data_IF_484118001267
#
_entry.id   IF_484118001267
#
_cell.length_a   1.000
_cell.length_b   1.000
_cell.length_c   1.000
_cell.angle_alpha   90.00
_cell.angle_beta   90.00
_cell.angle_gamma   90.00
#
_symmetry.space_group_name_H-M   'P 1'
#
loop_
_entity.id
_entity.type
_entity.pdbx_description
1 polymer ?
#
# COMPACT_ATOMS: atom_id res chain seq x y z
N UNK A 1 -19.93 15.38 11.90
CA UNK A 1 -18.51 15.82 12.70
C UNK A 1 -17.37 16.29 11.42
N UNK A 2 -17.95 15.53 10.05
CA UNK A 2 -17.12 16.25 9.10
C UNK A 2 -17.55 16.55 7.78
N UNK A 3 -19.01 16.79 7.91
CA UNK A 3 -19.57 17.35 6.40
C UNK A 3 -18.59 18.64 6.11
N UNK A 4 -18.21 18.10 5.01
CA UNK A 4 -17.84 19.44 3.98
C UNK A 4 -16.18 19.76 4.55
N UNK A 5 -15.73 19.18 5.15
CA UNK A 5 -14.03 19.08 5.86
C UNK A 5 -13.03 18.82 4.68
N UNK A 6 -12.95 17.82 3.69
CA UNK A 6 -12.53 18.06 2.46
C UNK A 6 -12.90 17.99 1.25
N UNK A 7 -12.94 18.28 0.24
CA UNK A 7 -13.81 18.28 -1.32
C UNK A 7 -12.96 16.82 -2.00
N UNK A 8 -13.64 16.42 -2.75
CA UNK A 8 -12.90 15.55 -3.75
C UNK A 8 -11.92 15.88 -4.44
N UNK A 9 -11.94 17.31 -4.93
CA UNK A 9 -10.39 17.62 -5.64
C UNK A 9 -9.31 17.72 -4.41
N UNK A 10 -9.47 18.06 -3.36
CA UNK A 10 -8.41 18.02 -2.27
C UNK A 10 -8.08 16.92 -2.01
N UNK A 11 -9.07 15.71 -1.72
CA UNK A 11 -8.72 14.28 -1.82
C UNK A 11 -7.69 13.96 -3.05
N UNK A 12 -8.43 13.99 -3.96
CA UNK A 12 -7.35 13.70 -5.46
C UNK A 12 -6.50 14.18 -5.77
N UNK A 13 -6.14 16.00 -5.11
CA UNK A 13 -4.49 16.31 -5.41
C UNK A 13 -4.06 15.58 -4.06
N UNK A 14 -4.05 15.21 -2.92
CA UNK A 14 -3.74 14.25 -2.08
C UNK A 14 -3.34 13.50 -2.16
N UNK A 15 -4.00 12.63 -2.78
CA UNK A 15 -3.41 10.71 -3.47
C UNK A 15 -2.47 11.12 -4.56
N UNK A 16 -2.47 12.08 -5.56
CA UNK A 16 -1.56 12.18 -6.86
C UNK A 16 -0.28 12.78 -5.89
N UNK A 17 0.18 13.66 -4.88
CA UNK A 17 1.13 14.50 -4.32
C UNK A 17 1.82 13.07 -3.32
N UNK A 18 0.62 11.94 -2.50
CA UNK A 18 1.70 10.89 -2.03
C UNK A 18 1.79 10.06 -3.52
N UNK A 19 1.37 9.68 -4.53
CA UNK A 19 1.78 8.75 -5.56
C UNK A 19 2.82 9.16 -6.34
N UNK A 20 3.71 10.58 -6.08
CA UNK A 20 4.80 11.25 -6.67
C UNK A 20 6.22 11.00 -5.37
N UNK A 21 5.31 11.37 -4.26
CA UNK A 21 6.34 10.50 -3.17
C UNK A 21 6.68 9.29 -2.94
N UNK A 22 5.60 8.16 -3.32
CA UNK A 22 5.47 7.39 -2.83
C UNK A 22 6.65 5.93 -3.84
N UNK A 23 5.91 6.40 -5.17
CA UNK A 23 6.11 5.20 -6.17
C UNK A 23 7.68 5.70 -6.30
N UNK A 24 8.73 6.34 -6.50
CA UNK A 24 9.97 6.55 -6.34
C UNK A 24 10.63 6.57 -5.28
N UNK A 25 10.16 6.55 -4.16
CA UNK A 25 10.64 5.48 -3.01
C UNK A 25 10.86 3.98 -2.45
N UNK A 26 9.50 3.44 -3.17
CA UNK A 26 9.62 2.20 -3.28
C UNK A 26 11.04 1.99 -4.47
N UNK A 27 11.11 2.72 -5.43
CA UNK A 27 11.69 2.15 -6.64
C UNK A 27 12.93 2.10 -6.04
N UNK A 28 13.69 3.17 -4.87
CA UNK A 28 14.50 3.63 -4.45
C UNK A 28 15.37 2.35 -3.26
N UNK A 29 13.76 1.93 -2.36
CA UNK A 29 14.09 0.95 -1.84
C UNK A 29 14.34 -0.69 -2.29
N UNK A 30 13.67 -1.19 -3.25
CA UNK A 30 13.90 -1.98 -4.07
C UNK A 30 15.19 -2.01 -4.79
N UNK A 31 15.45 -0.76 -5.69
CA UNK A 31 17.09 -0.64 -6.09
C UNK A 31 18.09 -0.99 -4.95
N UNK A 32 17.95 -0.50 -3.31
CA UNK A 32 18.96 -0.41 -2.51
C UNK A 32 19.00 -1.98 -2.32
N UNK A 33 17.82 -2.57 -2.04
CA UNK A 33 18.45 -3.44 -1.33
C UNK A 33 19.02 -4.83 -2.77
N UNK A 34 18.85 -4.52 -3.97
CA UNK A 34 19.51 -5.21 -5.32
C UNK A 34 20.75 -4.80 -5.29
N UNK A 35 21.43 -3.68 -4.73
CA UNK A 35 22.91 -3.34 -4.59
C UNK A 35 23.47 -3.53 -3.33
N UNK A 36 22.81 -4.41 -2.56
CA UNK A 36 23.17 -4.57 -1.17
C UNK A 36 24.15 -6.21 -1.37
N UNK A 37 25.23 -6.06 -0.89
CA UNK A 37 25.94 -7.39 -1.10
C UNK A 37 25.51 -8.19 -0.14
N UNK A 38 25.16 -7.69 1.46
CA UNK A 38 24.62 -9.10 2.40
C UNK A 38 22.92 -9.31 1.78
N UNK A 39 22.36 -8.63 1.25
CA UNK A 39 20.80 -9.12 1.04
C UNK A 39 20.96 -10.04 -0.24
N UNK A 40 21.61 -9.84 -0.85
CA UNK A 40 21.82 -10.57 -2.35
C UNK A 40 20.89 -11.03 -2.78
N UNK A 41 20.10 -10.37 -3.08
CA UNK A 41 18.79 -9.93 -3.58
C UNK A 41 18.72 -10.07 -5.10
N UNK A 42 18.34 -10.86 -6.21
CA UNK A 42 18.22 -11.64 -7.70
C UNK A 42 17.68 -10.61 -8.25
N UNK A 43 17.89 -9.86 -9.57
CA UNK A 43 16.23 -9.54 -10.06
C UNK A 43 14.80 -10.18 -10.50
N UNK A 44 15.31 -11.52 -10.66
CA UNK A 44 14.57 -12.40 -10.60
C UNK A 44 13.35 -12.63 -9.11
N UNK A 45 14.03 -12.31 -7.91
CA UNK A 45 13.36 -12.55 -6.78
C UNK A 45 12.42 -11.48 -6.90
N UNK A 46 12.10 -10.25 -6.98
CA UNK A 46 11.34 -9.51 -7.51
C UNK A 46 10.38 -9.45 -7.74
N UNK A 47 9.86 -10.54 -8.44
CA UNK A 47 8.68 -10.80 -9.58
C UNK A 47 8.53 -12.34 -9.57
N UNK A 48 9.06 -13.54 -8.70
CA UNK A 48 8.90 -14.40 -7.85
C UNK A 48 8.91 -14.56 -6.80
N UNK A 49 7.83 -14.63 -6.17
CA UNK A 49 8.29 -14.26 -4.45
C UNK A 49 8.47 -15.54 -4.20
N UNK A 50 8.94 -15.77 -2.76
CA UNK A 50 9.47 -16.67 -1.86
C UNK A 50 10.40 -17.03 -2.04
N UNK A 51 12.05 -17.19 -3.15
CA UNK A 51 12.62 -17.32 -3.36
C UNK A 51 13.56 -17.05 -2.72
N UNK A 52 13.90 -16.48 -1.71
CA UNK A 52 15.01 -15.79 -0.71
C UNK A 52 14.95 -16.42 0.85
N UNK A 53 15.56 -17.72 1.01
CA UNK A 53 15.50 -18.63 1.84
C UNK A 53 15.59 -18.23 3.09
N UNK A 54 16.48 -17.26 3.42
CA UNK A 54 16.65 -16.79 4.76
C UNK A 54 15.66 -15.92 5.09
N UNK A 55 14.29 -15.50 4.39
CA UNK A 55 13.22 -14.42 5.14
C UNK A 55 12.37 -14.74 3.48
N UNK A 56 11.71 -16.24 3.24
CA UNK A 56 11.18 -16.07 2.44
C UNK A 56 9.39 -15.39 2.34
N UNK A 57 8.82 -15.96 3.81
CA UNK A 57 7.95 -14.92 3.93
C UNK A 57 7.74 -13.44 3.87
N UNK A 58 8.74 -13.24 5.23
CA UNK A 58 8.67 -11.73 4.51
C UNK A 58 9.20 -10.98 3.21
N UNK A 59 10.30 -11.34 2.90
CA UNK A 59 10.53 -10.83 1.20
C UNK A 59 9.74 -11.28 0.43
N UNK A 60 8.82 -11.96 0.08
CA UNK A 60 8.20 -12.58 -0.37
C UNK A 60 6.59 -12.12 -0.37
N UNK A 61 6.06 -11.93 0.55
CA UNK A 61 5.17 -10.21 0.70
C UNK A 61 5.72 -9.11 0.08
N UNK A 62 6.72 -9.00 0.06
CA UNK A 62 7.35 -7.44 -0.28
C UNK A 62 7.17 -7.79 -2.10
N UNK A 63 7.32 -8.70 -2.21
CA UNK A 63 7.61 -9.37 -3.65
C UNK A 63 6.08 -9.22 -4.73
N UNK A 64 5.09 -10.05 -3.75
CA UNK A 64 3.98 -9.33 -3.81
C UNK A 64 3.01 -8.53 -3.67
N UNK A 65 3.72 -7.37 -2.99
CA UNK A 65 3.17 -5.91 -2.57
C UNK A 65 4.08 -5.44 -3.95
N UNK A 66 4.71 -5.60 -4.69
CA UNK A 66 5.68 -5.11 -5.36
C UNK A 66 4.35 -5.16 -6.97
N UNK A 67 4.19 -6.50 -6.54
CA UNK A 67 3.19 -6.91 -8.18
C UNK A 67 1.84 -6.28 -8.26
N UNK A 68 1.77 -5.94 -7.06
CA UNK A 68 0.48 -5.57 -6.79
C UNK A 68 0.33 -3.72 -6.69
N UNK A 69 1.29 -3.36 -6.56
CA UNK A 69 1.92 -1.70 -7.06
C UNK A 69 1.96 -1.94 -8.26
N UNK A 70 2.06 -2.54 -9.33
CA UNK A 70 2.67 -2.48 -10.58
C UNK A 70 1.72 -2.60 -11.80
N UNK A 71 0.32 -3.52 -11.03
CA UNK A 71 -0.88 -3.75 -11.52
C UNK A 71 -1.12 -2.68 -11.43
N UNK A 72 -1.77 -1.92 -9.71
CA UNK A 72 -2.33 -0.89 -9.86
C UNK A 72 -1.63 0.35 -10.70
N UNK A 73 -0.58 0.93 -10.92
CA UNK A 73 -0.15 1.69 -11.25
C UNK A 73 -0.13 1.66 -12.94
N UNK A 74 0.26 0.38 -13.13
CA UNK A 74 0.02 0.78 -14.70
C UNK A 74 -1.19 0.93 -15.43
N UNK A 75 -2.33 0.09 -14.19
CA UNK A 75 -3.72 0.15 -15.17
C UNK A 75 -4.49 1.61 -14.39
N UNK A 76 -4.02 2.01 -13.78
CA UNK A 76 -3.92 3.21 -13.32
C UNK A 76 -3.45 4.42 -14.71
N UNK A 77 -2.87 4.03 -14.77
CA UNK A 77 -2.32 4.94 -16.15
C UNK A 77 -2.92 5.11 -17.56
N UNK A 78 -2.92 3.22 -17.64
CA UNK A 78 -3.79 2.96 -18.78
C UNK A 78 -5.70 3.23 -18.76
N UNK A 79 -5.69 3.68 -17.28
CA UNK A 79 -7.57 3.73 -17.01
C UNK A 79 -8.14 3.85 -18.34
N UNK A 80 -7.70 5.61 -19.33
CA UNK A 80 -8.62 5.63 -20.44
C UNK A 80 -8.99 4.80 -21.45
N UNK A 81 -8.39 3.38 -21.19
CA UNK A 81 -8.63 2.35 -22.52
C UNK A 81 -8.87 0.99 -21.69
N UNK A 82 -9.26 1.20 -20.72
CA UNK A 82 -9.52 0.01 -20.00
C UNK A 82 -11.59 0.83 -19.48
N UNK A 83 -12.09 -0.75 -19.55
CA UNK A 83 -13.42 -0.51 -18.96
C UNK A 83 -13.28 -0.02 -18.01
N UNK A 84 -14.82 1.01 -17.60
CA UNK A 84 -14.87 1.97 -16.46
C UNK A 84 -14.81 0.86 -15.12
N UNK A 85 -15.52 -0.15 -15.24
CA UNK A 85 -15.72 -1.48 -14.07
C UNK A 85 -14.69 -1.78 -13.89
N UNK A 86 -14.15 -2.55 -15.16
CA UNK A 86 -12.22 -3.19 -14.81
C UNK A 86 -11.84 -2.85 -14.26
N UNK A 87 -11.63 -1.56 -14.83
CA UNK A 87 -10.18 -0.34 -13.93
C UNK A 87 -10.79 -0.36 -12.45
N UNK A 88 -11.98 -0.30 -12.34
CA UNK A 88 -12.40 -0.16 -10.53
C UNK A 88 -12.22 -1.39 -9.94
N UNK A 89 -12.28 -2.61 -9.92
CA UNK A 89 -11.83 -3.78 -9.52
C UNK A 89 -10.35 -3.79 -9.71
N UNK A 90 -9.93 -3.57 -10.56
CA UNK A 90 -8.28 -3.32 -10.56
C UNK A 90 -7.57 -2.42 -9.56
N UNK A 91 -8.41 -1.33 -9.84
CA UNK A 91 -7.64 -0.39 -8.72
C UNK A 91 -8.41 -0.58 -7.24
N UNK A 92 -9.07 -1.38 -6.86
CA UNK A 92 -9.24 -1.78 -5.46
C UNK A 92 -8.45 -3.23 -4.72
N UNK A 93 -7.58 -3.07 -5.71
CA UNK A 93 -6.55 -4.18 -5.59
C UNK A 93 -5.27 -2.96 -4.48
N UNK A 94 -5.73 -1.97 -4.78
CA UNK A 94 -4.88 -1.31 -3.85
C UNK A 94 -4.98 -1.58 -2.45
N UNK A 95 -5.84 -1.84 -1.67
CA UNK A 95 -6.49 -2.25 -0.46
C UNK A 95 -5.59 -3.58 0.18
N UNK A 96 -5.80 -4.75 -0.99
CA UNK A 96 -4.89 -5.85 -0.26
C UNK A 96 -3.25 -5.14 -0.37
N UNK A 97 -2.89 -4.92 -1.68
CA UNK A 97 -1.33 -4.52 -1.44
C UNK A 97 -0.68 -3.67 -0.01
N UNK A 98 -1.94 -2.58 0.17
CA UNK A 98 -1.22 -1.99 1.41
C UNK A 98 -1.42 -3.53 2.77
N UNK A 99 -2.19 -4.14 2.73
CA UNK A 99 -2.17 -5.09 4.08
C UNK A 99 -0.75 -5.73 3.53
N UNK A 100 -0.90 -6.51 2.14
CA UNK A 100 0.69 -7.19 2.03
C UNK A 100 2.18 -5.99 2.58
N UNK A 101 1.88 -4.88 2.48
CA UNK A 101 3.45 -3.95 2.54
C UNK A 101 3.28 -4.43 3.92
N UNK A 102 2.35 -3.81 4.57
CA UNK A 102 2.18 -3.61 6.20
C UNK A 102 2.54 -4.76 6.77
N UNK A 103 2.18 -5.98 6.63
CA UNK A 103 2.92 -7.24 6.88
C UNK A 103 4.54 -7.41 6.40
N UNK A 104 4.45 -7.64 5.54
CA UNK A 104 6.43 -7.28 4.92
C UNK A 104 6.78 -6.47 5.78
N UNK A 105 6.27 -4.93 6.29
CA UNK A 105 7.45 -4.16 7.07
C UNK A 105 7.49 -4.82 8.17
N UNK A 106 6.42 -5.10 8.70
CA UNK A 106 6.20 -5.72 10.47
C UNK A 106 7.17 -7.16 10.38
N UNK A 107 7.25 -7.95 9.21
CA UNK A 107 8.03 -9.16 9.60
C UNK A 107 9.61 -8.96 8.92
N UNK A 108 9.66 -7.86 8.11
CA UNK A 108 11.26 -7.88 8.02
C UNK A 108 12.30 -6.73 8.43
N UNK A 109 11.42 -6.46 9.46
CA UNK A 109 11.67 -5.10 10.38
C UNK A 109 12.42 -4.99 11.64
N UNK A 110 13.86 -4.97 12.19
CA UNK A 110 14.28 -5.18 13.25
C UNK A 110 13.91 -3.48 13.76
N UNK A 111 13.33 -2.64 12.93
CA UNK A 111 13.25 -1.25 13.42
C UNK A 111 12.14 -0.95 14.29
N UNK A 112 11.07 -2.11 13.85
CA UNK A 112 9.86 -2.04 14.77
C UNK A 112 9.38 -2.26 16.12
N UNK A 113 11.05 -3.02 16.89
CA UNK A 113 11.66 -3.04 17.57
C UNK A 113 11.85 -1.37 18.49
N UNK A 114 11.86 -0.45 17.82
CA UNK A 114 11.89 1.01 18.39
C UNK A 114 10.44 1.39 18.76
N UNK A 115 9.76 2.01 20.08
CA UNK A 115 8.65 2.56 19.69
C UNK A 115 8.05 3.62 18.99
N UNK A 116 9.22 4.81 18.65
CA UNK A 116 9.44 5.78 17.91
C UNK A 116 8.82 5.25 16.35
N UNK A 117 9.20 4.12 15.77
CA UNK A 117 8.77 3.55 14.52
C UNK A 117 7.59 2.84 14.76
N UNK A 118 7.28 1.83 15.62
CA UNK A 118 6.26 1.63 15.61
C UNK A 118 4.83 2.18 15.98
N UNK A 119 4.89 2.94 16.93
CA UNK A 119 3.35 4.06 17.49
C UNK A 119 3.23 4.59 16.17
N UNK A 120 3.56 5.45 15.00
CA UNK A 120 2.86 6.05 14.09
C UNK A 120 2.39 4.65 12.70
N UNK A 121 3.35 3.32 12.72
CA UNK A 121 2.48 2.58 11.91
C UNK A 121 1.33 1.66 12.55
N UNK A 122 1.30 1.32 13.78
CA UNK A 122 0.13 0.55 14.74
C UNK A 122 -0.87 2.12 14.49
N UNK A 123 -0.33 3.34 14.87
CA UNK A 123 -1.18 4.44 14.60
C UNK A 123 -2.56 4.23 13.44
N UNK A 124 -1.62 4.21 12.46
CA UNK A 124 -2.66 4.29 11.16
C UNK A 124 -2.88 2.88 10.71
N UNK A 125 -2.89 1.59 11.11
CA UNK A 125 -3.03 0.33 11.16
C UNK A 125 -4.70 0.55 11.96
N UNK A 126 -4.64 1.17 13.39
CA UNK A 126 -5.15 1.34 14.22
C UNK A 126 -6.69 1.86 14.07
N UNK A 127 -6.25 3.05 12.81
CA UNK A 127 -7.17 3.59 12.85
C UNK A 127 -8.52 3.55 11.06
N UNK A 128 -7.26 2.69 10.43
CA UNK A 128 -7.99 2.10 9.38
C UNK A 128 -8.86 1.30 9.72
N UNK A 129 -8.48 0.48 10.71
CA UNK A 129 -9.28 -1.25 11.98
C UNK A 129 -10.39 -0.09 12.15
N UNK A 130 -10.59 0.98 13.02
CA UNK A 130 -11.31 1.69 13.53
C UNK A 130 -12.35 2.16 12.68
N UNK A 131 -12.24 2.84 12.11
CA UNK A 131 -13.21 3.25 10.95
C UNK A 131 -13.93 2.26 9.88
N UNK A 132 -12.82 1.14 9.30
CA UNK A 132 -13.73 0.23 8.89
C UNK A 132 -14.84 -0.60 9.60
N UNK A 133 -14.37 -0.95 10.80
CA UNK A 133 -15.61 -1.30 11.89
C UNK A 133 -16.53 -0.64 11.71
N UNK A 134 -16.30 0.38 12.39
CA UNK A 134 -17.38 1.43 12.54
C UNK A 134 -18.04 1.65 11.28
N UNK A 135 -18.04 1.84 10.08
CA UNK A 135 -18.56 1.40 8.81
C UNK A 135 -19.16 0.44 8.60
N UNK A 136 -18.75 -0.91 8.59
CA UNK A 136 -19.56 -1.89 8.81
C UNK A 136 -20.49 -2.23 9.91
N UNK A 137 -20.76 -1.79 11.18
CA UNK A 137 -21.31 -1.57 12.41
C UNK A 137 -22.39 -0.64 12.39
N UNK A 138 -22.34 0.49 11.48
CA UNK A 138 -23.20 2.00 11.95
C UNK A 138 -23.51 2.15 10.08
N UNK A 139 -22.91 1.14 9.11
CA UNK A 139 -23.67 1.17 7.71
C UNK A 139 -23.31 2.55 7.20
N UNK A 140 -24.27 3.03 6.38
CA UNK A 140 -24.22 4.38 5.50
C UNK A 140 -25.13 5.41 6.42
N UNK A 141 -24.16 6.16 7.37
CA UNK A 141 -24.60 7.54 7.88
C UNK A 141 -25.61 8.13 6.49
N UNK A 142 -26.56 8.44 7.36
CA UNK A 142 -27.32 9.62 6.16
C UNK A 142 -26.70 10.67 6.05
N UNK A 143 -26.34 10.87 5.33
CA UNK A 143 -25.79 12.16 5.27
C UNK A 143 -27.10 13.21 4.68
N UNK A 144 -28.00 13.94 5.71
CA UNK A 144 -28.92 14.98 5.08
C UNK A 144 -28.15 15.79 4.55
N UNK A 145 -28.85 15.44 3.13
CA UNK A 145 -28.97 16.26 1.66
C UNK A 145 -29.45 17.87 2.41
N UNK A 146 -29.18 18.73 2.27
CA UNK A 146 -29.31 20.07 2.41
C UNK A 146 -28.94 20.51 0.96
#
# INVERSE_FOLDING_TARGET
MFEGAMRNRDLSNLHRFLTVCWVPLVGLHVLAMTLDAVARISPIDLVIPFRVAYAALAIGLGTIGLDLLLIVTITSYLRRHLDPLAWRWLHRMSYPMFGVFALHALLSGTDFGRPLVLAPAAGVIAFITIVTLARVAFGRMETTQR
#
